data_IF_286449691181
#
_entry.id   IF_286449691181
#
_cell.length_a   1.000
_cell.length_b   1.000
_cell.length_c   1.000
_cell.angle_alpha   90.00
_cell.angle_beta   90.00
_cell.angle_gamma   90.00
#
_symmetry.space_group_name_H-M   'P 1'
#
loop_
_entity.id
_entity.type
_entity.pdbx_description
1 polymer ?
#
# COMPACT_ATOMS: atom_id res chain seq x y z
N UNK A 1 26.86 55.97 -32.14
CA UNK A 1 27.65 55.07 -31.53
C UNK A 1 27.04 54.63 -30.41
N UNK A 2 26.40 53.37 -31.14
CA UNK A 2 25.39 52.36 -30.56
C UNK A 2 25.96 51.39 -29.78
N UNK A 3 25.85 51.36 -28.59
CA UNK A 3 26.40 50.21 -27.84
C UNK A 3 24.69 49.28 -27.41
N UNK A 4 24.32 48.24 -28.05
CA UNK A 4 23.45 47.41 -28.30
C UNK A 4 23.96 46.36 -27.21
N UNK A 5 23.26 46.51 -26.27
CA UNK A 5 23.35 44.67 -25.12
C UNK A 5 21.83 44.27 -24.51
N UNK A 6 21.07 43.22 -25.49
CA UNK A 6 21.13 41.55 -24.96
C UNK A 6 20.11 42.02 -24.27
N UNK A 7 18.93 41.10 -24.63
CA UNK A 7 17.93 40.65 -23.88
C UNK A 7 18.46 39.67 -22.73
N UNK A 8 18.06 39.78 -21.55
CA UNK A 8 17.50 38.61 -20.81
C UNK A 8 16.20 38.56 -20.02
N UNK A 9 15.69 37.48 -20.75
CA UNK A 9 14.17 36.91 -20.26
C UNK A 9 14.97 36.11 -19.18
N UNK A 10 14.37 36.73 -17.89
CA UNK A 10 14.33 35.44 -16.65
C UNK A 10 13.42 35.93 -16.01
N UNK A 11 12.24 35.25 -16.19
CA UNK A 11 10.87 35.06 -15.53
C UNK A 11 11.02 33.56 -14.79
N UNK A 12 11.23 33.89 -13.56
CA UNK A 12 11.43 33.19 -12.73
C UNK A 12 10.24 33.20 -11.57
N UNK A 13 8.98 32.54 -11.96
CA UNK A 13 7.79 32.54 -11.44
C UNK A 13 7.67 31.23 -10.47
N UNK A 14 8.60 31.30 -9.33
CA UNK A 14 8.90 29.93 -8.34
C UNK A 14 7.80 29.91 -7.37
N UNK A 15 6.70 30.41 -7.68
CA UNK A 15 4.90 30.33 -6.97
C UNK A 15 4.25 29.39 -6.59
N UNK A 16 4.52 28.43 -7.30
CA UNK A 16 3.40 27.30 -7.98
C UNK A 16 3.55 25.99 -6.46
N UNK A 17 4.64 25.75 -6.70
CA UNK A 17 5.53 24.34 -6.11
C UNK A 17 5.28 23.92 -4.65
N UNK A 18 5.13 24.97 -3.75
CA UNK A 18 4.83 25.14 -2.05
C UNK A 18 3.72 25.13 -1.66
N UNK A 19 2.62 25.04 -2.68
CA UNK A 19 0.86 24.99 -2.25
C UNK A 19 0.40 23.16 -2.32
N UNK A 20 1.30 22.36 -3.34
CA UNK A 20 1.18 21.56 -3.86
C UNK A 20 1.03 20.16 -2.80
N UNK A 21 2.40 20.48 -1.98
CA UNK A 21 3.47 19.96 -1.04
C UNK A 21 2.35 19.55 0.22
N UNK A 22 1.17 20.25 0.28
CA UNK A 22 0.60 20.34 1.74
C UNK A 22 -0.45 20.02 1.99
N UNK A 23 -0.97 19.10 0.77
CA UNK A 23 -2.33 18.55 0.60
C UNK A 23 -2.56 16.89 1.35
N UNK A 24 -1.19 16.36 1.40
CA UNK A 24 -1.13 14.77 1.65
C UNK A 24 -0.38 14.34 2.94
N UNK A 25 0.43 15.24 3.32
CA UNK A 25 1.27 15.51 4.50
C UNK A 25 0.88 14.89 5.69
N UNK A 26 -0.60 15.63 5.77
CA UNK A 26 -1.74 15.79 7.05
C UNK A 26 -2.42 14.54 7.43
N UNK A 27 -2.43 13.88 6.03
CA UNK A 27 -2.97 12.80 6.58
C UNK A 27 -2.40 11.53 7.47
N UNK A 28 -2.65 11.51 8.79
CA UNK A 28 -1.77 10.83 9.74
C UNK A 28 -2.21 9.84 9.34
N UNK A 29 -2.26 8.59 8.34
CA UNK A 29 -2.15 7.34 8.36
C UNK A 29 -2.09 6.47 9.63
N UNK A 30 -1.23 6.89 10.85
CA UNK A 30 -0.90 6.47 12.09
C UNK A 30 -2.27 7.13 13.22
N UNK A 31 -3.05 7.48 12.69
CA UNK A 31 -4.20 8.49 13.73
C UNK A 31 -5.36 7.51 13.80
N UNK A 32 -5.29 6.53 13.61
CA UNK A 32 -6.08 5.66 14.65
C UNK A 32 -6.01 3.61 14.57
N UNK A 33 -5.15 3.64 15.53
CA UNK A 33 -5.52 2.28 15.70
C UNK A 33 -6.63 2.11 16.60
N UNK A 34 -7.66 2.10 16.04
CA UNK A 34 -8.69 1.05 17.05
C UNK A 34 -7.98 0.04 17.63
N UNK A 35 -8.01 0.08 18.90
CA UNK A 35 -7.11 -1.19 19.67
C UNK A 35 -6.74 -2.41 19.37
N UNK A 36 -8.17 -2.78 18.75
CA UNK A 36 -8.68 -4.19 18.06
C UNK A 36 -8.31 -4.33 17.02
N UNK A 37 -7.25 -4.90 16.62
CA UNK A 37 -7.66 -5.62 15.01
C UNK A 37 -7.88 -7.24 14.72
N UNK A 38 -9.01 -7.22 13.61
CA UNK A 38 -9.06 -8.79 13.27
C UNK A 38 -7.73 -9.60 12.57
N UNK A 39 -8.06 -11.11 13.19
CA UNK A 39 -6.92 -11.36 12.14
C UNK A 39 -7.95 -13.13 11.75
N UNK A 40 -7.91 -13.56 10.75
CA UNK A 40 -7.80 -14.95 10.56
C UNK A 40 -6.98 -16.61 10.94
N UNK A 41 -7.49 -16.84 11.82
CA UNK A 41 -6.50 -18.38 12.18
C UNK A 41 -6.57 -19.50 11.25
N UNK A 42 -5.46 -19.62 11.04
CA UNK A 42 -5.39 -20.87 9.55
C UNK A 42 -5.56 -22.48 10.55
N UNK A 43 -5.55 -22.52 12.08
CA UNK A 43 -5.55 -23.90 12.47
C UNK A 43 -7.14 -24.34 12.85
N UNK A 44 -8.20 -22.99 13.38
CA UNK A 44 -9.17 -22.92 13.25
C UNK A 44 -10.14 -22.60 12.49
N UNK A 45 -9.94 -21.69 11.76
CA UNK A 45 -10.72 -21.36 10.54
C UNK A 45 -11.33 -19.74 10.88
N UNK A 46 -10.94 -19.42 12.04
CA UNK A 46 -12.20 -18.43 12.54
C UNK A 46 -11.45 -17.40 12.91
N UNK A 47 -12.37 -16.24 12.45
CA UNK A 47 -11.72 -14.57 13.01
C UNK A 47 -11.80 -14.12 14.22
N UNK A 48 -10.78 -13.83 14.66
CA UNK A 48 -10.30 -13.51 15.62
C UNK A 48 -9.92 -11.51 16.17
N UNK A 49 -10.26 -11.46 17.48
CA UNK A 49 -9.75 -9.99 17.83
C UNK A 49 -8.31 -9.81 18.51
N UNK A 50 -7.52 -9.13 18.64
CA UNK A 50 -6.37 -9.09 18.84
C UNK A 50 -5.88 -7.50 19.60
N UNK A 51 -5.96 -7.56 20.64
CA UNK A 51 -5.42 -5.92 21.32
C UNK A 51 -3.95 -5.65 20.74
N UNK A 52 -3.56 -4.63 19.75
CA UNK A 52 -2.05 -4.01 20.07
C UNK A 52 -1.63 -3.59 21.26
N UNK A 53 -2.40 -3.52 22.10
CA UNK A 53 -1.79 -2.95 23.71
C UNK A 53 -1.68 -4.36 24.59
N UNK A 54 -1.11 -4.86 25.11
CA UNK A 54 -0.80 -5.77 26.14
C UNK A 54 -0.71 -5.40 27.34
N UNK A 55 -1.04 -4.29 28.26
CA UNK A 55 -1.31 -4.01 29.48
C UNK A 55 -3.26 -4.43 29.67
N UNK A 56 -4.06 -4.15 28.35
CA UNK A 56 -5.64 -4.56 28.79
C UNK A 56 -6.02 -5.42 27.95
N UNK A 57 -6.47 -6.47 28.99
CA UNK A 57 -7.44 -7.30 28.67
C UNK A 57 -7.99 -8.50 29.72
N UNK A 58 -9.31 -8.15 30.37
CA UNK A 58 -10.19 -8.40 31.01
C UNK A 58 -11.48 -9.26 29.68
N UNK A 59 -10.97 -10.08 28.87
CA UNK A 59 -12.15 -10.42 27.59
C UNK A 59 -11.75 -11.45 26.95
N UNK A 60 -12.57 -11.79 25.47
CA UNK A 60 -12.25 -12.91 25.00
C UNK A 60 -11.19 -12.17 23.67
N UNK A 61 -10.07 -11.76 24.14
CA UNK A 61 -9.21 -11.08 23.02
C UNK A 61 -7.47 -11.94 22.91
N UNK A 62 -7.50 -12.48 21.77
CA UNK A 62 -6.59 -13.63 20.99
C UNK A 62 -4.89 -13.09 21.24
N UNK A 63 -4.04 -13.25 21.84
CA UNK A 63 -2.91 -12.57 21.25
C UNK A 63 -2.25 -13.30 19.57
N UNK A 64 -2.18 -12.84 18.48
CA UNK A 64 -2.14 -13.60 16.90
C UNK A 64 -0.42 -13.78 17.34
N UNK A 65 -0.22 -14.91 17.25
CA UNK A 65 0.94 -15.76 17.31
C UNK A 65 1.54 -16.28 15.46
N UNK A 66 2.30 -15.83 15.06
CA UNK A 66 2.98 -15.94 13.42
C UNK A 66 3.78 -17.17 13.78
N UNK A 67 3.66 -18.15 12.36
CA UNK A 67 4.37 -19.03 12.13
C UNK A 67 6.04 -18.56 12.32
N UNK A 68 6.91 -18.70 12.78
CA UNK A 68 8.52 -18.33 13.23
C UNK A 68 9.09 -18.30 11.92
N UNK A 69 8.89 -19.17 10.94
CA UNK A 69 10.06 -19.36 9.75
C UNK A 69 9.07 -18.45 8.73
N UNK A 70 8.21 -18.66 8.37
CA UNK A 70 7.20 -17.87 7.10
C UNK A 70 6.94 -16.41 7.40
N UNK A 71 6.63 -16.29 8.81
CA UNK A 71 5.57 -15.26 9.12
C UNK A 71 4.69 -14.45 8.38
N UNK A 72 3.83 -15.09 7.68
CA UNK A 72 2.35 -15.36 6.52
C UNK A 72 1.49 -15.66 7.63
N UNK A 73 1.55 -16.91 7.56
CA UNK A 73 0.49 -17.43 8.63
C UNK A 73 0.18 -17.47 10.20
N UNK A 74 -1.37 -16.82 10.52
CA UNK A 74 -1.30 -16.52 11.83
C UNK A 74 -1.91 -17.56 12.59
N UNK A 75 -2.41 -17.30 14.09
CA UNK A 75 -2.66 -18.64 14.68
C UNK A 75 -2.92 -18.25 15.96
N UNK A 76 -4.56 -18.24 17.15
CA UNK A 76 -4.77 -17.96 17.84
C UNK A 76 -3.91 -18.45 18.96
N UNK A 77 -3.49 -19.71 18.66
CA UNK A 77 -2.06 -20.70 19.59
C UNK A 77 -1.43 -21.54 19.31
N UNK A 78 -0.26 -22.26 19.43
CA UNK A 78 0.38 -23.26 19.29
C UNK A 78 -0.09 -24.67 19.08
N UNK A 79 -1.87 -24.93 19.59
CA UNK A 79 -2.13 -25.92 19.13
C UNK A 79 -3.10 -25.77 17.76
N UNK A 80 -3.63 -25.14 17.27
CA UNK A 80 -3.86 -24.27 16.01
C UNK A 80 -3.04 -24.46 14.93
N UNK A 81 -1.39 -23.91 15.35
CA UNK A 81 -0.23 -24.20 14.29
C UNK A 81 -0.06 -25.61 14.61
N UNK A 82 -0.17 -26.41 15.12
CA UNK A 82 0.38 -27.69 14.81
C UNK A 82 -1.17 -28.97 14.06
N UNK A 83 -2.22 -28.56 14.45
CA UNK A 83 -3.42 -28.67 13.80
C UNK A 83 -2.89 -28.30 12.25
N UNK A 84 -2.75 -27.32 12.24
CA UNK A 84 -2.54 -26.87 10.33
C UNK A 84 -0.77 -27.04 9.90
N UNK A 85 -0.31 -27.51 10.66
CA UNK A 85 1.19 -28.22 10.56
C UNK A 85 0.96 -29.60 9.92
N UNK A 86 0.05 -30.53 10.71
CA UNK A 86 0.16 -31.61 10.18
C UNK A 86 -1.07 -32.07 9.65
N UNK A 87 -1.77 -31.18 9.59
CA UNK A 87 -3.26 -31.91 8.77
C UNK A 87 -3.77 -30.57 8.03
N UNK A 88 -3.65 -29.33 8.35
CA UNK A 88 -3.72 -28.34 7.07
C UNK A 88 -2.87 -28.40 5.74
N UNK A 89 -1.77 -28.93 6.03
CA UNK A 89 -0.86 -28.81 4.70
C UNK A 89 0.43 -28.03 4.69
N UNK A 90 0.68 -27.01 5.53
CA UNK A 90 1.08 -25.40 6.07
C UNK A 90 2.62 -26.20 6.23
N UNK A 91 2.96 -27.46 6.88
CA UNK A 91 4.20 -28.19 6.74
C UNK A 91 5.28 -27.98 4.98
N UNK A 92 4.81 -28.52 4.10
CA UNK A 92 4.55 -28.24 2.94
C UNK A 92 4.56 -27.39 2.06
N UNK A 93 4.02 -26.17 2.45
CA UNK A 93 3.98 -25.09 2.24
C UNK A 93 4.61 -23.45 2.53
N UNK A 94 5.05 -24.19 4.03
CA UNK A 94 5.66 -23.02 4.73
C UNK A 94 7.29 -23.06 4.23
N UNK A 95 7.84 -23.84 3.71
CA UNK A 95 9.29 -23.45 3.09
C UNK A 95 9.08 -22.37 1.79
N UNK A 96 8.19 -22.91 1.04
CA UNK A 96 7.52 -21.89 -0.44
C UNK A 96 6.99 -20.62 -0.07
N UNK A 97 6.52 -20.82 1.32
CA UNK A 97 6.02 -18.96 1.46
C UNK A 97 7.18 -18.32 1.80
N UNK A 98 8.20 -18.85 2.61
CA UNK A 98 9.38 -18.02 3.14
C UNK A 98 10.35 -17.73 2.01
N UNK A 99 10.60 -18.76 0.77
CA UNK A 99 11.13 -18.63 -0.02
C UNK A 99 10.64 -17.49 -1.02
N UNK A 100 9.65 -17.60 -1.37
CA UNK A 100 8.83 -16.31 -2.06
C UNK A 100 8.50 -15.27 -1.54
N UNK A 101 8.35 -14.99 -0.04
CA UNK A 101 9.10 -13.84 -0.04
C UNK A 101 10.17 -13.05 0.40
N UNK A 102 11.05 -13.95 0.88
CA UNK A 102 12.51 -14.03 0.42
C UNK A 102 13.11 -13.41 -1.28
N UNK A 103 12.37 -13.87 -1.94
CA UNK A 103 12.58 -13.52 -2.86
C UNK A 103 12.07 -12.21 -3.42
N UNK A 104 10.54 -11.91 -3.20
CA UNK A 104 10.23 -10.55 -3.06
C UNK A 104 10.39 -9.36 -2.27
N UNK A 105 11.84 -9.96 -1.41
CA UNK A 105 11.82 -8.23 -0.61
C UNK A 105 13.47 -8.45 -1.66
N UNK A 106 13.85 -9.10 -1.89
CA UNK A 106 15.20 -8.93 -2.79
C UNK A 106 15.09 -7.98 -3.90
N UNK A 107 13.56 -8.44 -5.22
CA UNK A 107 13.41 -7.81 -6.00
C UNK A 107 12.77 -6.29 -5.53
N UNK A 108 12.19 -5.94 -4.66
CA UNK A 108 11.69 -5.35 -3.91
C UNK A 108 12.71 -4.01 -3.59
N UNK A 109 13.45 -4.62 -2.99
CA UNK A 109 15.01 -3.89 -2.89
C UNK A 109 15.59 -3.71 -4.25
N UNK A 110 15.83 -4.55 -4.83
CA UNK A 110 16.23 -3.89 -6.53
C UNK A 110 16.06 -2.86 -7.20
N UNK A 111 14.56 -3.27 -7.12
CA UNK A 111 13.50 -2.00 -7.34
C UNK A 111 13.69 -0.57 -7.02
N UNK A 112 14.17 -0.84 -5.58
CA UNK A 112 14.22 0.55 -5.04
C UNK A 112 15.78 1.00 -5.66
N UNK A 113 16.78 0.47 -5.64
CA UNK A 113 17.85 0.76 -5.64
C UNK A 113 18.23 1.29 -7.47
N UNK A 114 17.03 0.87 -8.35
CA UNK A 114 17.11 1.32 -9.49
C UNK A 114 16.89 2.68 -9.87
N UNK A 115 18.00 3.73 -10.26
CA UNK A 115 17.93 5.11 -10.51
C UNK A 115 16.83 5.02 -11.50
N UNK A 116 15.73 5.41 -11.36
CA UNK A 116 14.94 5.78 -12.28
C UNK A 116 15.29 7.61 -13.66
N UNK A 117 16.67 7.53 -13.09
CA UNK A 117 16.78 9.03 -14.02
C UNK A 117 17.39 8.97 -15.41
N UNK A 118 17.25 7.62 -15.59
CA UNK A 118 18.05 6.81 -17.00
C UNK A 118 16.41 6.59 -17.74
N UNK A 119 15.15 6.88 -16.65
CA UNK A 119 13.57 6.45 -17.78
C UNK A 119 13.42 7.64 -17.98
N UNK A 120 13.59 8.17 -19.21
CA UNK A 120 12.30 9.27 -20.14
C UNK A 120 11.02 8.90 -19.47
N UNK A 121 10.82 7.55 -19.45
CA UNK A 121 9.20 6.80 -19.89
C UNK A 121 8.30 7.13 -18.94
N UNK A 122 7.34 7.93 -18.98
CA UNK A 122 6.29 8.24 -18.13
C UNK A 122 5.99 7.23 -18.14
N UNK A 123 5.28 7.14 -16.32
CA UNK A 123 4.40 5.78 -16.22
C UNK A 123 3.42 5.34 -17.49
N UNK A 124 3.09 6.17 -18.02
CA UNK A 124 1.85 5.96 -18.77
C UNK A 124 2.29 6.00 -20.17
N UNK A 125 4.00 5.70 -20.71
CA UNK A 125 4.51 5.31 -21.71
C UNK A 125 4.73 4.02 -21.69
N UNK A 126 4.95 3.47 -20.71
CA UNK A 126 5.28 1.50 -20.36
C UNK A 126 4.17 1.12 -21.04
N UNK A 127 3.85 0.34 -22.20
CA UNK A 127 3.37 -0.65 -22.88
C UNK A 127 2.25 -1.31 -22.10
N UNK A 128 3.27 -2.17 -21.30
CA UNK A 128 2.47 -3.06 -20.01
C UNK A 128 1.34 -1.87 -19.07
N UNK A 129 1.52 -1.21 -18.67
CA UNK A 129 0.41 -0.14 -17.67
C UNK A 129 -0.15 0.76 -18.63
N UNK A 130 -0.40 0.33 -19.87
CA UNK A 130 -1.31 1.33 -20.70
C UNK A 130 -2.60 0.99 -20.34
N UNK A 131 -3.63 -0.42 -20.26
CA UNK A 131 -4.53 -0.61 -19.96
C UNK A 131 -5.01 -0.81 -18.67
N UNK A 132 -3.90 -0.18 -17.55
CA UNK A 132 -4.16 0.18 -16.44
C UNK A 132 -4.59 2.00 -16.10
N UNK A 133 -3.29 2.02 -16.65
CA UNK A 133 -4.16 3.79 -17.43
C UNK A 133 -5.74 3.85 -17.71
N UNK A 134 -5.98 3.33 -19.27
CA UNK A 134 -6.90 3.59 -19.58
C UNK A 134 -8.45 3.41 -18.36
N UNK A 135 -8.30 2.27 -18.13
CA UNK A 135 -9.44 1.54 -17.21
C UNK A 135 -9.51 2.90 -15.80
N UNK A 136 -8.18 3.06 -15.04
CA UNK A 136 -8.33 4.20 -13.93
C UNK A 136 -8.98 5.64 -14.84
N UNK A 137 -8.23 5.87 -16.48
CA UNK A 137 -9.08 6.80 -16.46
C UNK A 137 -10.85 7.31 -16.74
N UNK A 138 -10.92 5.96 -17.43
CA UNK A 138 -12.35 5.85 -17.72
C UNK A 138 -13.21 5.69 -16.31
N UNK A 139 -12.82 5.31 -15.23
CA UNK A 139 -13.63 5.09 -13.90
C UNK A 139 -13.77 6.63 -13.60
N UNK A 140 -12.61 7.47 -13.69
CA UNK A 140 -12.54 9.04 -13.03
C UNK A 140 -13.66 10.00 -14.39
N UNK A 141 -13.56 9.27 -15.14
CA UNK A 141 -14.52 10.41 -16.13
C UNK A 141 -15.75 9.83 -16.02
N UNK A 142 -16.03 8.54 -15.44
CA UNK A 142 -17.87 7.76 -14.73
C UNK A 142 -18.03 8.85 -13.64
N UNK A 143 -17.24 8.44 -12.46
CA UNK A 143 -17.27 9.11 -11.56
C UNK A 143 -17.88 10.90 -11.54
N UNK A 144 -16.57 11.02 -12.44
CA UNK A 144 -17.14 13.17 -12.76
C UNK A 144 -18.21 13.21 -13.25
N UNK A 145 -18.66 12.39 -14.46
CA UNK A 145 -19.99 12.63 -15.32
C UNK A 145 -20.90 12.63 -14.37
N UNK A 146 -20.97 11.55 -13.24
CA UNK A 146 -22.06 11.33 -12.20
C UNK A 146 -22.43 12.49 -11.57
N UNK A 147 -21.36 13.21 -11.12
CA UNK A 147 -20.96 14.27 -10.14
C UNK A 147 -21.60 15.79 -10.63
N UNK A 148 -20.86 15.71 -12.04
CA UNK A 148 -21.46 16.93 -12.76
C UNK A 148 -22.84 16.96 -13.42
N UNK A 149 -23.62 15.81 -13.80
CA UNK A 149 -25.03 15.92 -14.11
C UNK A 149 -25.91 16.10 -12.15
N UNK A 150 -25.71 15.58 -11.43
CA UNK A 150 -26.26 15.80 -9.86
C UNK A 150 -26.03 17.48 -10.11
N UNK A 151 -24.98 18.18 -9.83
CA UNK A 151 -24.94 19.65 -10.05
C UNK A 151 -26.13 20.33 -10.85
N UNK A 152 -25.93 19.85 -12.16
CA UNK A 152 -26.58 20.91 -12.91
C UNK A 152 -28.45 20.54 -13.10
N UNK A 153 -28.91 19.41 -12.19
CA UNK A 153 -30.15 18.81 -12.55
C UNK A 153 -31.13 19.30 -11.16
N UNK A 154 -30.27 20.35 -10.15
CA UNK A 154 -30.76 20.51 -8.97
C UNK A 154 -30.87 22.22 -8.94
N UNK A 155 -31.12 22.86 -10.50
CA UNK A 155 -31.05 24.50 -10.52
C UNK A 155 -32.48 24.44 -11.19
#
# INVERSE_FOLDING_TARGET
>A
REDTLILTMASSDTTGDAARRRLFSDVDVDATPSSLALFRCMGCAKVHIASTDPEESEGNIDKPKRCLTCLSVVYCGRECQRKDWVNGGHRKQCKAIYQLKDKLSANAEELRNLSLSSLNDNFWEVPETREYCHRRFALFDAIFSEATSRVWSSG
#
